data_IF_822624632618
#
_entry.id   IF_822624632618
#
_cell.length_a   1.000
_cell.length_b   1.000
_cell.length_c   1.000
_cell.angle_alpha   90.00
_cell.angle_beta   90.00
_cell.angle_gamma   90.00
#
_symmetry.space_group_name_H-M   'P 1'
#
loop_
_entity.id
_entity.type
_entity.pdbx_description
1 polymer ?
#
# COMPACT_ATOMS: atom_id res chain seq x y z
N UNK A 1 26.21 1.26 3.82
CA UNK A 1 26.11 2.84 4.11
C UNK A 1 25.59 3.36 2.75
N UNK A 2 24.59 3.62 2.59
CA UNK A 2 24.42 4.36 0.98
C UNK A 2 24.13 5.76 1.53
N UNK A 3 24.82 6.47 0.61
CA UNK A 3 24.46 7.90 0.69
C UNK A 3 23.15 8.57 -0.19
N UNK A 4 22.61 8.91 0.86
CA UNK A 4 20.88 9.59 0.63
C UNK A 4 20.71 11.00 0.47
N UNK A 5 19.98 11.75 0.11
CA UNK A 5 19.41 13.09 0.67
C UNK A 5 17.80 12.84 1.19
N UNK A 6 17.64 13.60 1.98
CA UNK A 6 16.89 13.25 3.00
C UNK A 6 16.07 14.65 3.10
N UNK A 7 14.66 14.93 2.65
CA UNK A 7 13.70 15.50 2.06
C UNK A 7 12.56 16.29 3.27
N UNK A 8 12.82 16.58 4.49
CA UNK A 8 11.96 17.15 5.10
C UNK A 8 11.13 18.13 4.95
N UNK A 9 9.55 17.34 4.46
CA UNK A 9 8.92 18.19 4.10
C UNK A 9 7.78 18.63 5.13
N UNK A 10 7.67 20.37 5.62
CA UNK A 10 6.41 20.71 6.92
C UNK A 10 5.66 21.13 6.69
N UNK A 11 4.56 20.32 6.42
CA UNK A 11 3.31 21.23 5.97
C UNK A 11 2.30 21.54 6.96
N UNK A 12 2.49 21.79 8.35
CA UNK A 12 2.27 22.79 9.39
C UNK A 12 1.79 24.40 8.95
N UNK A 13 1.26 25.04 9.67
CA UNK A 13 0.53 25.97 10.08
C UNK A 13 1.35 27.45 10.31
N UNK A 14 2.97 27.19 9.07
CA UNK A 14 3.68 28.14 9.38
C UNK A 14 4.81 27.74 10.55
N UNK A 15 5.69 27.71 10.02
CA UNK A 15 6.55 28.05 8.72
C UNK A 15 6.22 26.78 8.08
N UNK A 16 6.18 27.23 6.43
CA UNK A 16 5.88 26.45 5.18
C UNK A 16 7.28 26.43 4.94
N UNK A 17 7.56 24.92 4.58
CA UNK A 17 9.26 25.31 4.20
C UNK A 17 9.60 23.61 3.97
N UNK A 18 10.21 23.15 3.46
CA UNK A 18 11.15 22.03 3.03
C UNK A 18 12.86 22.40 3.65
N UNK A 19 13.22 21.14 3.89
CA UNK A 19 14.86 21.36 4.64
C UNK A 19 15.09 20.15 3.82
N UNK A 20 16.41 20.13 3.34
CA UNK A 20 17.12 18.75 2.52
C UNK A 20 18.57 18.83 3.11
N UNK A 21 18.88 17.70 3.69
CA UNK A 21 20.39 16.96 3.94
C UNK A 21 20.62 15.95 3.39
N UNK A 22 21.97 16.06 2.84
CA UNK A 22 22.93 14.60 2.55
C UNK A 22 23.12 14.04 3.46
N UNK A 23 22.78 12.49 3.75
CA UNK A 23 23.12 11.93 5.16
C UNK A 23 23.70 10.34 4.16
N UNK A 24 24.80 9.78 5.06
CA UNK A 24 25.14 8.70 4.98
C UNK A 24 24.19 7.65 5.75
N UNK A 25 23.51 6.69 5.53
CA UNK A 25 22.72 6.40 6.31
C UNK A 25 22.89 4.60 6.21
N UNK A 26 22.28 3.70 6.81
CA UNK A 26 22.93 2.23 6.54
C UNK A 26 22.00 2.08 5.94
N UNK A 27 21.80 0.87 5.23
CA UNK A 27 20.28 -0.09 4.12
C UNK A 27 19.79 -0.15 5.49
N UNK A 28 19.56 -0.69 6.94
CA UNK A 28 18.93 -1.41 7.88
C UNK A 28 18.37 -0.14 8.78
N UNK A 29 19.15 0.88 8.41
CA UNK A 29 18.89 1.96 9.69
C UNK A 29 17.46 2.90 9.48
N UNK A 30 16.13 2.74 10.78
CA UNK A 30 15.43 3.81 10.84
C UNK A 30 15.46 4.77 10.40
N UNK A 31 14.53 5.03 9.52
CA UNK A 31 14.63 5.72 8.62
C UNK A 31 13.66 7.47 9.64
N UNK A 32 13.28 6.86 10.11
CA UNK A 32 12.27 7.69 10.90
C UNK A 32 13.20 8.59 12.30
N UNK A 33 14.04 7.40 12.44
CA UNK A 33 14.86 8.18 13.44
C UNK A 33 15.98 8.85 13.09
N UNK A 34 16.28 8.34 11.61
CA UNK A 34 17.56 9.50 10.97
C UNK A 34 16.75 10.52 10.65
N UNK A 35 15.25 10.69 10.37
CA UNK A 35 14.44 11.81 9.69
C UNK A 35 14.49 13.15 11.31
N UNK A 36 14.10 12.27 12.62
CA UNK A 36 14.33 12.72 13.69
C UNK A 36 15.22 13.41 13.91
N UNK A 37 16.55 12.33 13.85
CA UNK A 37 18.10 13.05 14.35
C UNK A 37 18.04 14.70 13.27
N UNK A 38 17.97 14.33 12.11
CA UNK A 38 18.34 15.51 11.34
C UNK A 38 17.00 17.23 11.72
N UNK A 39 16.38 16.80 11.79
CA UNK A 39 15.60 17.80 12.39
C UNK A 39 15.68 18.43 13.83
N UNK A 40 16.19 17.61 14.74
CA UNK A 40 17.13 17.99 15.53
C UNK A 40 18.04 18.63 15.46
N UNK A 41 18.73 18.51 14.54
CA UNK A 41 19.96 19.26 14.22
C UNK A 41 19.72 20.54 13.74
N UNK A 42 18.38 20.44 12.75
CA UNK A 42 18.10 21.43 11.61
C UNK A 42 17.51 23.31 13.18
N UNK A 43 16.67 22.17 14.28
CA UNK A 43 15.81 23.10 14.89
C UNK A 43 17.41 23.41 16.25
N UNK A 44 18.15 23.00 16.34
CA UNK A 44 18.93 23.77 17.12
C UNK A 44 20.32 24.74 16.40
N UNK A 45 20.12 24.99 15.21
CA UNK A 45 20.56 26.20 14.13
C UNK A 45 19.77 27.05 14.33
N UNK A 46 18.37 27.03 14.45
CA UNK A 46 17.52 28.05 14.44
C UNK A 46 17.49 28.97 16.00
N UNK A 47 17.38 30.65 15.64
CA UNK A 47 17.31 31.31 16.76
C UNK A 47 16.31 30.87 17.80
N UNK A 48 16.29 30.75 18.97
CA UNK A 48 15.37 30.27 20.11
C UNK A 48 14.06 30.46 20.27
N UNK A 49 13.47 32.17 19.50
CA UNK A 49 12.62 32.25 19.39
C UNK A 49 12.26 32.40 18.64
N UNK A 50 12.01 31.24 17.73
CA UNK A 50 11.62 30.64 16.17
C UNK A 50 11.39 29.18 16.84
N UNK A 51 12.25 28.11 17.44
CA UNK A 51 12.13 27.02 17.89
C UNK A 51 10.92 25.79 17.86
N UNK A 52 9.89 26.96 18.84
CA UNK A 52 9.04 26.33 19.25
C UNK A 52 7.52 25.51 18.59
N UNK A 53 7.53 26.45 17.40
CA UNK A 53 7.15 26.04 16.23
C UNK A 53 8.08 24.99 15.60
N UNK A 54 9.05 24.72 15.12
CA UNK A 54 9.60 23.41 14.88
C UNK A 54 9.85 22.63 15.42
N UNK A 55 10.20 22.40 16.95
CA UNK A 55 10.19 21.85 17.90
C UNK A 55 8.76 20.57 17.70
N UNK A 56 7.62 20.98 17.53
CA UNK A 56 6.43 20.54 18.00
C UNK A 56 6.06 19.43 16.12
N UNK A 57 7.01 19.89 15.54
CA UNK A 57 6.43 19.30 14.08
C UNK A 57 6.97 17.91 14.13
N UNK A 58 8.33 17.56 14.08
CA UNK A 58 9.16 16.04 14.60
C UNK A 58 9.60 15.85 15.74
N UNK A 59 8.57 15.29 16.49
CA UNK A 59 8.73 14.33 17.63
C UNK A 59 9.25 13.09 17.55
N UNK A 60 9.62 12.22 18.64
CA UNK A 60 9.48 10.89 18.37
C UNK A 60 8.44 10.05 18.35
N UNK A 61 7.23 10.80 18.74
CA UNK A 61 5.96 10.54 18.79
C UNK A 61 4.83 11.24 17.77
N UNK A 62 5.54 11.70 16.70
CA UNK A 62 4.76 12.34 15.50
C UNK A 62 4.79 11.17 14.99
N UNK A 63 3.24 11.00 13.57
CA UNK A 63 3.28 10.48 12.94
C UNK A 63 3.92 11.09 11.43
N UNK A 64 4.77 9.78 11.11
CA UNK A 64 5.84 10.51 9.61
C UNK A 64 4.99 9.66 8.30
N UNK A 65 5.11 10.26 7.70
CA UNK A 65 5.08 9.35 6.17
C UNK A 65 6.61 9.36 5.54
N UNK A 66 6.77 8.15 5.30
CA UNK A 66 8.28 8.17 4.42
C UNK A 66 8.24 7.44 3.22
N UNK A 67 8.31 8.21 1.82
CA UNK A 67 8.21 7.27 0.66
C UNK A 67 9.26 8.38 -0.12
N UNK A 68 9.77 7.74 -1.61
CA UNK A 68 10.36 8.28 -2.82
C UNK A 68 9.79 9.41 -3.73
N UNK A 69 8.50 9.52 -3.30
CA UNK A 69 7.07 10.03 -4.00
C UNK A 69 7.17 11.44 -3.34
N UNK A 70 7.17 11.96 -4.26
CA UNK A 70 7.25 13.84 -3.86
C UNK A 70 5.83 14.49 -3.80
N UNK A 71 5.04 14.04 -4.51
CA UNK A 71 3.25 13.89 -4.78
C UNK A 71 2.37 12.97 -3.71
N UNK A 72 1.78 14.18 -2.72
CA UNK A 72 0.84 13.38 -1.54
C UNK A 72 0.77 12.24 -0.85
N UNK A 73 1.49 12.65 0.12
CA UNK A 73 1.36 10.90 1.26
C UNK A 73 0.20 10.37 1.50
N UNK A 74 -0.86 10.78 1.12
CA UNK A 74 -2.00 10.46 1.13
C UNK A 74 -2.05 9.19 0.04
N UNK A 75 -1.53 9.14 -1.40
CA UNK A 75 -2.07 8.02 -2.19
C UNK A 75 -0.68 7.63 -2.35
N UNK A 76 -0.07 7.07 -1.20
CA UNK A 76 1.55 5.91 -1.22
C UNK A 76 0.82 4.53 -1.05
N UNK A 77 1.76 3.78 -1.23
CA UNK A 77 2.01 2.80 -1.36
C UNK A 77 2.02 1.98 0.26
N UNK A 78 0.56 2.23 0.51
CA UNK A 78 0.23 1.69 2.18
C UNK A 78 0.38 0.17 2.14
N UNK A 79 1.53 -0.70 2.44
CA UNK A 79 2.24 -1.64 2.20
C UNK A 79 3.17 -2.44 1.97
N UNK A 80 3.93 -3.36 3.00
CA UNK A 80 5.34 -3.45 3.08
C UNK A 80 5.31 -5.48 2.55
N UNK A 81 7.01 -5.97 2.43
CA UNK A 81 6.37 -7.01 2.15
C UNK A 81 7.13 -8.20 3.27
N UNK A 82 6.86 -9.13 3.75
CA UNK A 82 7.27 -9.63 5.05
C UNK A 82 9.04 -10.72 4.56
N UNK A 83 9.41 -10.99 5.68
CA UNK A 83 10.40 -12.13 5.30
C UNK A 83 9.78 -13.45 4.57
N UNK A 84 8.60 -13.54 4.40
CA UNK A 84 8.01 -15.00 3.26
C UNK A 84 7.92 -14.24 2.13
N UNK A 85 7.93 -12.98 1.42
CA UNK A 85 7.37 -12.13 0.37
C UNK A 85 5.86 -11.79 0.58
N UNK A 86 5.25 -12.14 1.37
CA UNK A 86 4.24 -12.01 1.43
C UNK A 86 3.41 -10.17 1.54
N UNK A 87 2.81 -9.74 1.12
CA UNK A 87 2.11 -8.50 1.18
C UNK A 87 1.62 -8.35 2.08
N UNK A 88 1.86 -7.63 3.11
CA UNK A 88 1.39 -6.57 4.62
C UNK A 88 1.05 -5.46 4.08
N UNK A 89 -0.39 -5.63 4.57
CA UNK A 89 -0.93 -4.18 4.04
C UNK A 89 -1.65 -3.11 5.36
N UNK A 90 -1.50 -1.88 5.06
CA UNK A 90 -1.76 -0.52 6.31
C UNK A 90 -2.74 0.06 5.69
N UNK A 91 -3.16 0.47 7.01
CA UNK A 91 -4.05 1.87 7.16
C UNK A 91 -3.18 2.99 6.66
N UNK A 92 -3.13 4.20 6.44
CA UNK A 92 -3.06 5.35 7.01
C UNK A 92 -1.69 5.78 8.38
N UNK A 93 -2.78 5.71 9.36
CA UNK A 93 -1.99 5.60 10.62
C UNK A 93 -0.90 4.89 11.03
N UNK A 94 -1.22 3.01 10.53
CA UNK A 94 -0.08 2.28 10.26
C UNK A 94 1.24 2.40 9.97
N UNK A 95 1.03 3.19 8.35
CA UNK A 95 2.06 3.89 7.76
C UNK A 95 2.98 4.44 8.10
N UNK A 96 2.02 5.91 8.79
CA UNK A 96 2.77 6.77 9.33
C UNK A 96 3.39 6.30 10.80
N UNK A 97 3.54 5.16 11.56
CA UNK A 97 3.94 4.87 12.77
C UNK A 97 5.34 3.86 12.28
N UNK A 98 5.06 3.25 11.19
CA UNK A 98 5.93 2.33 10.59
C UNK A 98 7.31 2.65 10.58
N UNK A 99 8.44 2.02 11.41
CA UNK A 99 9.67 2.71 11.17
C UNK A 99 10.19 1.66 9.66
N UNK A 100 10.40 2.49 8.52
CA UNK A 100 10.57 1.88 7.26
C UNK A 100 12.21 2.08 6.84
N UNK A 101 13.02 1.13 6.46
CA UNK A 101 14.19 1.17 6.18
C UNK A 101 14.62 1.39 4.19
N UNK A 102 15.54 2.04 4.18
CA UNK A 102 16.08 1.46 2.41
C UNK A 102 16.02 0.67 1.59
N UNK A 103 16.40 -0.62 2.55
CA UNK A 103 16.35 -1.85 1.89
C UNK A 103 14.73 -2.04 2.05
N UNK A 104 13.66 -2.03 2.79
CA UNK A 104 12.75 -1.91 2.08
C UNK A 104 11.89 -1.06 1.31
N UNK A 105 12.50 -0.32 0.64
CA UNK A 105 12.00 1.13 -0.35
C UNK A 105 13.03 0.33 -1.38
N UNK A 106 14.31 0.15 -1.30
CA UNK A 106 14.37 -0.72 -2.95
C UNK A 106 14.10 -2.20 -2.75
N UNK A 107 13.73 -2.79 -2.21
CA UNK A 107 12.97 -4.02 -2.31
C UNK A 107 10.95 -3.79 -2.89
N UNK A 108 10.68 -2.76 -2.56
CA UNK A 108 9.35 -2.33 -3.23
C UNK A 108 9.87 -1.71 -5.08
N UNK A 109 10.42 -0.93 -5.00
CA UNK A 109 11.57 -0.32 -6.36
C UNK A 109 11.53 -1.32 -7.39
N UNK A 110 12.45 -2.61 -6.67
CA UNK A 110 13.30 -3.55 -7.62
C UNK A 110 12.26 -4.53 -7.75
N UNK A 111 11.01 -4.80 -7.38
CA UNK A 111 9.60 -5.20 -7.11
C UNK A 111 8.27 -4.67 -8.28
N UNK A 112 8.87 -3.25 -8.62
CA UNK A 112 7.95 -2.32 -9.61
C UNK A 112 6.32 -2.04 -8.91
N UNK A 113 6.83 -1.97 -7.46
CA UNK A 113 5.66 -0.92 -6.63
C UNK A 113 6.04 0.35 -6.15
N UNK A 114 6.85 0.72 -6.52
CA UNK A 114 7.54 2.23 -6.23
C UNK A 114 8.25 2.57 -7.53
N UNK A 115 8.02 4.10 -7.67
CA UNK A 115 8.82 4.55 -8.88
C UNK A 115 9.94 5.58 -8.79
N UNK A 116 10.92 5.44 -9.04
CA UNK A 116 11.96 6.32 -8.79
C UNK A 116 12.80 5.53 -8.22
N UNK A 117 13.97 6.21 -7.14
CA UNK A 117 15.41 5.81 -6.74
C UNK A 117 14.95 6.16 -5.20
N UNK A 118 15.80 5.35 -4.06
CA UNK A 118 15.84 5.54 -2.63
C UNK A 118 16.66 6.27 -2.38
N UNK A 119 17.74 7.36 -3.67
CA UNK A 119 18.23 8.27 -3.73
C UNK A 119 17.63 9.51 -3.05
N UNK A 120 16.64 9.78 -3.05
CA UNK A 120 15.85 11.05 -2.21
C UNK A 120 14.71 10.46 -1.38
N UNK A 121 14.66 10.70 -0.28
CA UNK A 121 13.93 10.38 0.90
C UNK A 121 12.77 11.52 1.11
N UNK A 122 11.81 11.19 1.04
CA UNK A 122 10.84 12.61 1.46
C UNK A 122 9.92 12.16 2.64
N UNK A 123 10.06 13.02 3.77
CA UNK A 123 9.82 12.85 5.13
C UNK A 123 8.55 13.73 4.96
N UNK A 124 7.09 13.34 5.23
CA UNK A 124 6.16 14.36 5.70
C UNK A 124 5.34 14.27 6.94
N UNK A 125 4.98 14.97 7.53
CA UNK A 125 4.04 15.01 8.87
C UNK A 125 3.17 15.07 8.17
N UNK A 126 1.89 14.71 8.67
CA UNK A 126 0.24 14.44 7.89
C UNK A 126 0.10 15.62 9.22
N UNK A 127 -1.30 16.06 8.48
CA UNK A 127 -2.09 17.11 9.16
C UNK A 127 -3.80 16.53 8.72
N UNK A 128 -4.68 16.74 10.06
CA UNK A 128 -5.92 16.59 10.06
C UNK A 128 -6.31 14.72 9.51
N UNK A 129 -5.52 13.92 10.32
CA UNK A 129 -5.96 12.71 10.92
C UNK A 129 -7.36 12.51 11.79
N UNK A 130 -8.30 12.10 10.47
CA UNK A 130 -9.70 12.10 11.71
C UNK A 130 -9.78 10.41 11.76
N UNK A 131 -10.84 10.61 12.61
CA UNK A 131 -11.51 9.03 13.17
C UNK A 131 -12.07 8.59 11.80
N UNK A 132 -11.99 7.24 11.46
CA UNK A 132 -12.92 6.60 10.60
C UNK A 132 -13.69 5.87 11.61
N UNK A 133 -14.74 5.39 11.25
CA UNK A 133 -15.33 4.12 11.36
C UNK A 133 -14.62 2.74 11.86
N UNK A 134 -14.69 1.96 12.84
CA UNK A 134 -14.51 0.41 12.90
C UNK A 134 -15.75 -0.34 11.92
N UNK A 135 -15.37 -1.11 11.07
CA UNK A 135 -16.22 -1.85 9.98
C UNK A 135 -15.62 -3.23 10.15
N UNK A 136 -16.77 -4.51 9.52
CA UNK A 136 -16.49 -5.50 9.34
C UNK A 136 -15.72 -5.80 8.04
N UNK A 137 -14.20 -5.33 8.26
CA UNK A 137 -14.05 -5.39 7.21
C UNK A 137 -13.42 -6.88 6.36
N UNK A 138 -14.28 -8.06 7.01
CA UNK A 138 -14.20 -9.31 6.02
C UNK A 138 -15.44 -9.31 5.45
N UNK A 139 -16.80 -8.77 5.67
CA UNK A 139 -18.24 -8.77 5.29
C UNK A 139 -18.06 -7.70 4.40
N UNK A 140 -17.17 -6.82 4.35
CA UNK A 140 -17.02 -6.22 2.65
C UNK A 140 -16.11 -6.86 2.25
N UNK A 141 -15.21 -7.48 2.11
CA UNK A 141 -14.84 -7.99 1.27
C UNK A 141 -15.42 -8.79 0.89
N UNK A 142 -16.00 -9.96 1.40
CA UNK A 142 -17.06 -10.59 0.70
C UNK A 142 -18.25 -10.21 -0.05
N UNK A 143 -18.88 -8.73 0.50
CA UNK A 143 -19.55 -8.06 -0.55
C UNK A 143 -18.86 -7.85 -2.11
N UNK A 144 -17.92 -7.36 -2.11
CA UNK A 144 -17.29 -6.95 -3.28
C UNK A 144 -17.22 -8.26 -3.89
N UNK A 145 -16.26 -9.21 -3.22
CA UNK A 145 -15.72 -10.29 -4.01
C UNK A 145 -16.83 -11.33 -4.42
N UNK A 146 -18.37 -11.48 -3.91
CA UNK A 146 -19.63 -11.36 -4.46
C UNK A 146 -19.87 -11.05 -5.37
N UNK A 147 -19.86 -9.84 -6.05
CA UNK A 147 -20.59 -8.70 -6.74
C UNK A 147 -19.07 -8.92 -8.19
N UNK A 148 -17.98 -9.15 -7.82
CA UNK A 148 -16.54 -8.94 -8.79
C UNK A 148 -16.55 -10.09 -9.13
N UNK A 149 -15.82 -11.16 -8.43
CA UNK A 149 -15.17 -12.34 -8.46
C UNK A 149 -15.72 -13.19 -9.04
N UNK A 150 -16.98 -13.42 -8.17
CA UNK A 150 -17.87 -14.66 -8.23
C UNK A 150 -18.58 -14.88 -9.43
N UNK A 151 -18.51 -13.50 -10.49
CA UNK A 151 -18.88 -13.57 -11.59
C UNK A 151 -18.37 -14.21 -12.74
N UNK A 152 -17.09 -14.66 -13.06
CA UNK A 152 -16.45 -15.04 -13.14
C UNK A 152 -15.97 -16.45 -12.96
N UNK A 153 -16.39 -17.13 -12.07
CA UNK A 153 -16.08 -18.01 -11.15
C UNK A 153 -17.38 -18.90 -11.91
N UNK A 154 -16.55 -19.91 -12.90
CA UNK A 154 -17.21 -21.28 -13.65
C UNK A 154 -17.76 -20.52 -14.85
N UNK A 155 -17.67 -21.21 -15.71
CA UNK A 155 -18.28 -21.30 -17.37
C UNK A 155 -19.14 -22.46 -17.46
N UNK A 156 -20.56 -22.16 -18.14
CA UNK A 156 -21.76 -21.98 -18.12
C UNK A 156 -22.45 -23.43 -17.54
N UNK A 157 -21.59 -25.01 -16.94
CA UNK A 157 -22.15 -26.30 -16.63
C UNK A 157 -22.84 -26.28 -15.13
N UNK A 158 -21.50 -25.78 -14.31
CA UNK A 158 -21.58 -26.87 -12.79
C UNK A 158 -21.39 -25.22 -11.45
N UNK A 159 -22.23 -24.46 -12.02
CA UNK A 159 -22.07 -23.02 -11.12
C UNK A 159 -21.85 -23.08 -10.22
N UNK A 160 -23.60 -23.34 -9.53
CA UNK A 160 -23.93 -23.41 -7.55
C UNK A 160 -22.69 -23.61 -7.09
N UNK A 161 -22.69 -25.45 -7.35
CA UNK A 161 -21.97 -25.49 -6.37
C UNK A 161 -20.35 -25.34 -5.85
N UNK A 162 -20.00 -24.98 -6.97
CA UNK A 162 -18.23 -24.41 -7.06
C UNK A 162 -18.38 -23.23 -6.50
N UNK A 163 -19.61 -22.41 -6.96
CA UNK A 163 -19.43 -20.78 -5.96
C UNK A 163 -19.65 -20.82 -4.93
N UNK A 164 -20.24 -22.00 -4.04
CA UNK A 164 -20.75 -22.07 -2.37
C UNK A 164 -19.38 -22.77 -2.21
N UNK A 165 -18.59 -23.53 -2.68
CA UNK A 165 -16.93 -23.70 -2.90
C UNK A 165 -16.01 -22.74 -2.39
N UNK A 166 -16.33 -22.50 -3.98
CA UNK A 166 -15.43 -21.06 -3.58
C UNK A 166 -15.27 -19.61 -3.22
N UNK A 167 -16.70 -19.55 -2.38
CA UNK A 167 -17.16 -18.62 -1.51
C UNK A 167 -16.99 -18.88 0.01
N UNK A 168 -16.75 -19.66 0.39
CA UNK A 168 -15.84 -21.06 1.48
C UNK A 168 -14.43 -20.34 1.44
N UNK A 169 -14.16 -21.56 0.44
CA UNK A 169 -12.68 -20.76 0.72
C UNK A 169 -12.36 -19.17 0.76
N UNK A 170 -12.81 -18.42 -0.13
CA UNK A 170 -12.75 -17.13 0.33
C UNK A 170 -13.16 -16.51 1.38
N UNK A 171 -14.01 -16.85 2.08
CA UNK A 171 -14.42 -16.58 3.51
C UNK A 171 -12.74 -16.74 4.26
N UNK A 172 -12.64 -17.86 4.36
CA UNK A 172 -11.41 -17.81 4.99
C UNK A 172 -10.12 -17.21 4.62
N UNK A 173 -9.69 -17.16 3.36
CA UNK A 173 -8.98 -15.82 3.28
C UNK A 173 -9.43 -14.45 3.41
N UNK A 174 -10.35 -14.19 3.35
CA UNK A 174 -10.91 -12.98 3.72
C UNK A 174 -10.09 -12.41 5.46
N UNK A 175 -10.96 -13.81 5.96
CA UNK A 175 -10.63 -13.91 7.63
C UNK A 175 -9.01 -13.41 7.42
N UNK A 176 -8.15 -14.33 7.46
CA UNK A 176 -6.44 -14.41 7.44
C UNK A 176 -5.84 -13.06 6.83
N UNK A 177 -6.18 -12.60 5.80
CA UNK A 177 -6.10 -11.47 5.14
C UNK A 177 -6.50 -10.07 6.01
N UNK A 178 -7.56 -10.12 6.86
CA UNK A 178 -8.02 -9.09 7.73
C UNK A 178 -7.21 -8.57 8.99
N UNK A 179 -7.08 -10.12 9.52
CA UNK A 179 -6.55 -10.48 10.81
C UNK A 179 -4.72 -10.42 10.55
N UNK A 180 -4.56 -10.77 9.77
CA UNK A 180 -2.82 -11.49 9.81
C UNK A 180 -2.08 -10.55 8.76
N UNK A 181 -3.18 -9.89 7.81
CA UNK A 181 -2.19 -8.91 6.58
C UNK A 181 -2.91 -7.26 6.64
N UNK A 182 -2.98 -7.14 7.47
CA UNK A 182 -4.04 -5.87 7.30
C UNK A 182 -5.20 -5.27 6.57
N UNK A 183 -5.65 -5.93 5.65
CA UNK A 183 -6.50 -5.83 4.73
C UNK A 183 -7.79 -4.94 5.32
N UNK A 184 -8.23 -3.76 5.21
CA UNK A 184 -9.53 -3.04 5.09
C UNK A 184 -10.30 -3.00 4.21
N UNK A 185 -9.62 -3.34 2.85
CA UNK A 185 -10.99 -3.24 2.05
C UNK A 185 -10.26 -3.79 0.33
N UNK A 186 -11.67 -4.56 -0.38
CA UNK A 186 -10.94 -4.67 -1.33
C UNK A 186 -10.00 -3.95 -2.26
N UNK A 187 -10.49 -2.65 -2.37
CA UNK A 187 -9.27 -1.38 -2.96
C UNK A 187 -7.83 -1.95 -2.74
N UNK A 188 -7.52 -2.01 -1.63
CA UNK A 188 -6.05 -2.21 -1.44
C UNK A 188 -5.70 -3.15 -2.42
N UNK A 189 -6.39 -4.58 -2.17
CA UNK A 189 -5.60 -5.89 -3.15
C UNK A 189 -5.98 -5.41 -4.20
N UNK A 190 -6.92 -4.91 -4.83
CA UNK A 190 -6.28 -4.01 -6.11
C UNK A 190 -5.53 -2.77 -6.58
N UNK A 191 -5.36 -2.45 -5.95
CA UNK A 191 -4.42 -1.09 -6.35
C UNK A 191 -3.17 -1.96 -6.08
N UNK A 192 -2.77 -2.77 -5.11
CA UNK A 192 -1.73 -3.28 -4.82
C UNK A 192 -1.30 -4.35 -6.84
N UNK A 193 -2.33 -5.12 -6.95
CA UNK A 193 -2.42 -5.58 -8.62
C UNK A 193 -2.12 -4.71 -9.62
N UNK A 194 -2.40 -3.80 -9.02
CA UNK A 194 -2.88 -2.56 -10.89
C UNK A 194 -1.44 -2.19 -10.37
N UNK A 195 -0.95 -1.66 -9.54
CA UNK A 195 0.18 -1.01 -9.33
C UNK A 195 1.69 -1.85 -10.14
N UNK A 196 1.59 -2.91 -9.79
CA UNK A 196 2.44 -3.82 -10.26
C UNK A 196 2.42 -3.84 -11.82
N UNK A 197 1.38 -3.94 -12.13
CA UNK A 197 0.70 -4.23 -13.99
C UNK A 197 0.68 -5.78 -14.15
N UNK A 198 2.03 -6.11 -14.79
CA UNK A 198 2.21 -7.67 -15.16
C UNK A 198 2.43 -8.34 -14.06
N UNK A 199 1.78 -9.93 -14.32
CA UNK A 199 1.91 -10.73 -12.93
C UNK A 199 2.42 -12.01 -13.49
N UNK A 200 3.00 -12.81 -13.07
CA UNK A 200 3.23 -14.15 -13.13
C UNK A 200 1.88 -14.83 -11.99
N UNK A 201 1.56 -15.96 -12.40
CA UNK A 201 0.71 -16.85 -11.13
C UNK A 201 1.39 -16.72 -9.88
N UNK A 202 2.03 -17.40 -9.97
CA UNK A 202 3.24 -18.25 -9.02
C UNK A 202 3.67 -16.96 -7.81
N UNK A 203 3.83 -15.68 -8.71
CA UNK A 203 3.83 -14.53 -7.97
C UNK A 203 2.85 -13.85 -7.39
N UNK A 204 1.74 -13.91 -8.03
CA UNK A 204 0.38 -13.50 -6.99
C UNK A 204 0.12 -14.32 -5.29
N UNK A 205 0.45 -15.46 -6.28
CA UNK A 205 0.13 -16.64 -5.18
C UNK A 205 0.72 -16.46 -3.89
N UNK A 206 2.09 -16.30 -4.31
CA UNK A 206 3.05 -15.88 -2.96
C UNK A 206 2.55 -14.76 -2.44
N UNK A 207 2.65 -13.63 -3.12
CA UNK A 207 2.17 -12.32 -2.28
C UNK A 207 1.24 -12.43 -1.30
N UNK A 208 0.21 -13.08 -2.06
CA UNK A 208 -1.34 -12.76 -1.34
C UNK A 208 -1.57 -14.18 -0.85
N UNK A 209 -0.67 -15.16 -0.61
CA UNK A 209 -0.89 -16.34 0.14
C UNK A 209 -2.13 -17.40 -0.06
N UNK A 210 -2.73 -16.90 -1.57
CA UNK A 210 -3.75 -18.19 -2.13
C UNK A 210 -3.26 -19.21 -2.88
N UNK A 211 -4.42 -19.75 -3.18
CA UNK A 211 -3.88 -20.87 -4.22
C UNK A 211 -4.21 -20.51 -5.42
N UNK A 212 -4.00 -20.87 -6.79
CA UNK A 212 -4.06 -20.33 -7.61
C UNK A 212 -5.37 -20.67 -8.30
N UNK A 213 -6.11 -21.02 -7.91
CA UNK A 213 -7.39 -21.00 -8.28
C UNK A 213 -8.15 -19.33 -7.56
N UNK A 214 -7.56 -19.41 -6.96
CA UNK A 214 -8.28 -17.68 -6.60
C UNK A 214 -7.13 -17.04 -6.96
N UNK A 215 -5.57 -16.84 -7.20
CA UNK A 215 -5.07 -15.94 -7.94
C UNK A 215 -5.57 -15.61 -9.33
N UNK A 216 -5.97 -16.82 -10.05
CA UNK A 216 -6.37 -16.70 -11.85
C UNK A 216 -7.44 -16.19 -11.55
N UNK A 217 -8.23 -16.63 -10.52
CA UNK A 217 -9.81 -16.32 -10.60
C UNK A 217 -9.80 -14.60 -10.76
N UNK A 218 -8.91 -14.02 -9.21
CA UNK A 218 -8.65 -12.64 -9.23
C UNK A 218 -8.24 -12.12 -10.32
N UNK A 219 -7.13 -12.37 -10.89
CA UNK A 219 -6.48 -11.69 -12.06
C UNK A 219 -7.74 -11.25 -13.16
N UNK A 220 -8.54 -12.50 -13.91
CA UNK A 220 -9.85 -12.13 -14.83
C UNK A 220 -10.86 -11.62 -14.57
N UNK A 221 -10.72 -11.49 -13.07
CA UNK A 221 -12.22 -10.37 -12.36
C UNK A 221 -11.43 -9.13 -12.40
N UNK A 222 -10.22 -8.97 -12.50
CA UNK A 222 -9.65 -7.24 -12.63
C UNK A 222 -9.50 -7.10 -14.03
N UNK A 223 -9.83 -7.78 -15.25
CA UNK A 223 -9.97 -7.57 -16.63
C UNK A 223 -8.27 -7.84 -17.29
N UNK A 224 -7.56 -8.87 -16.45
CA UNK A 224 -6.38 -9.11 -16.99
C UNK A 224 -6.49 -10.49 -17.59
N UNK A 225 -5.67 -10.81 -18.76
CA UNK A 225 -5.85 -12.01 -19.41
C UNK A 225 -4.17 -12.55 -19.65
N UNK A 226 -4.07 -14.06 -20.02
CA UNK A 226 -3.10 -14.65 -19.92
C UNK A 226 -2.66 -15.08 -21.32
N UNK A 227 -1.47 -14.30 -20.96
CA UNK A 227 -0.77 -14.43 -22.67
C UNK A 227 0.72 -14.87 -22.41
N UNK A 228 1.27 -16.61 -23.05
CA UNK A 228 2.03 -17.36 -22.29
C UNK A 228 1.92 -17.49 -20.96
N UNK A 229 2.81 -17.05 -19.96
CA UNK A 229 2.85 -17.16 -18.80
C UNK A 229 2.41 -16.09 -17.84
N UNK A 230 2.13 -15.15 -18.85
CA UNK A 230 2.16 -13.69 -17.89
C UNK A 230 0.67 -13.18 -17.93
N UNK A 231 0.02 -12.69 -17.31
CA UNK A 231 -0.96 -12.07 -16.83
C UNK A 231 -0.60 -10.33 -17.11
N UNK A 232 -1.20 -9.70 -18.03
CA UNK A 232 -1.41 -8.37 -18.60
C UNK A 232 -2.92 -7.71 -18.36
N UNK A 233 -2.73 -6.46 -18.38
CA UNK A 233 -4.51 -5.83 -18.16
C UNK A 233 -4.28 -5.41 -19.49
N UNK A 234 -5.90 -6.29 -19.94
CA UNK A 234 -6.44 -6.51 -21.34
C UNK A 234 -7.29 -5.24 -21.14
N UNK A 235 -7.61 -4.88 -22.99
CA UNK A 235 -8.06 -4.00 -23.22
C UNK A 235 -9.76 -4.48 -24.11
N UNK A 236 -9.58 -6.05 -24.19
CA UNK A 236 -10.72 -6.31 -24.48
C UNK A 236 -12.44 -6.11 -23.65
N UNK A 237 -13.56 -5.94 -24.43
CA UNK A 237 -14.56 -5.30 -23.70
C UNK A 237 -15.04 -6.18 -22.84
N UNK A 238 -14.90 -7.56 -22.69
CA UNK A 238 -15.08 -8.18 -21.05
C UNK A 238 -14.17 -7.68 -19.89
N UNK A 239 -12.48 -7.76 -20.32
CA UNK A 239 -11.62 -6.79 -19.58
C UNK A 239 -12.22 -5.44 -18.86
N UNK A 240 -12.63 -4.97 -19.66
CA UNK A 240 -13.45 -3.32 -19.31
C UNK A 240 -14.54 -3.67 -18.70
N UNK A 241 -15.46 -4.40 -18.55
CA UNK A 241 -16.63 -4.94 -17.71
C UNK A 241 -16.31 -5.46 -16.28
N UNK A 242 -15.19 -6.63 -16.32
CA UNK A 242 -14.39 -6.54 -15.44
C UNK A 242 -14.21 -5.33 -14.38
N UNK A 243 -13.47 -4.22 -15.05
CA UNK A 243 -12.94 -3.73 -14.75
C UNK A 243 -13.85 -2.01 -13.81
N UNK A 244 -14.66 -2.01 -14.81
CA UNK A 244 -15.76 -1.13 -14.08
C UNK A 244 -16.82 -1.66 -12.96
N UNK A 245 -17.10 -3.08 -13.26
CA UNK A 245 -17.74 -3.61 -11.81
C UNK A 245 -16.24 -3.85 -10.41
N UNK A 246 -15.29 -3.74 -10.56
CA UNK A 246 -14.07 -3.18 -9.21
C UNK A 246 -14.63 -2.15 -8.90
N UNK A 247 -14.75 -0.93 -9.64
CA UNK A 247 -14.62 0.63 -9.60
C UNK A 247 -15.52 0.79 -8.99
N UNK A 248 -16.85 0.44 -9.43
CA UNK A 248 -18.05 0.19 -9.16
C UNK A 248 -18.22 -0.13 -7.42
N UNK A 249 -17.71 -1.49 -7.21
CA UNK A 249 -18.19 -2.22 -6.15
C UNK A 249 -17.05 -1.82 -5.11
N UNK A 250 -15.85 -1.65 -5.57
CA UNK A 250 -14.80 -1.18 -4.40
C UNK A 250 -14.28 0.27 -4.25
N UNK A 251 -14.95 0.85 -4.33
CA UNK A 251 -15.20 2.48 -4.37
C UNK A 251 -16.07 2.94 -3.38
N UNK A 252 -17.68 2.32 -3.91
CA UNK A 252 -18.86 2.47 -2.88
C UNK A 252 -18.23 2.32 -1.36
N UNK A 253 -17.44 0.95 -1.67
CA UNK A 253 -17.30 0.35 0.58
C UNK A 253 -15.84 0.61 0.62
N UNK A 254 -15.44 1.75 0.00
CA UNK A 254 -14.32 2.46 0.88
C UNK A 254 -14.75 3.91 1.35
N UNK A 255 -15.38 3.73 2.78
CA UNK A 255 -16.00 5.38 3.19
C UNK A 255 -14.82 5.13 4.07
N UNK A 256 -14.26 6.99 4.32
CA UNK A 256 -13.33 7.46 5.01
C UNK A 256 -13.55 6.66 6.78
#
# INVERSE_FOLDING_TARGET
MKKVKIVIVLFANSPKGSFEKEELVDEKDSLRSVAIKLNNEYVSNIPEEEREGYQRILSSTNPLGITVEKESPYNGTFFYFNDEEEVMFMTLYEFLERDTTIFEIENLISKGYLNGTSDIIYVYVPNGLGSGPELDYVKILLSTFSKVVLPVVGGFFAKKIKKIIFMKKMKKRAKYWVENRGVRGAKQIRAFIDIKGEWLTEDLKKCLAIDEEIATTLLKSLGYELSGDIWYKSYSEEAIINRKRWEEYSEHNYMY
#
